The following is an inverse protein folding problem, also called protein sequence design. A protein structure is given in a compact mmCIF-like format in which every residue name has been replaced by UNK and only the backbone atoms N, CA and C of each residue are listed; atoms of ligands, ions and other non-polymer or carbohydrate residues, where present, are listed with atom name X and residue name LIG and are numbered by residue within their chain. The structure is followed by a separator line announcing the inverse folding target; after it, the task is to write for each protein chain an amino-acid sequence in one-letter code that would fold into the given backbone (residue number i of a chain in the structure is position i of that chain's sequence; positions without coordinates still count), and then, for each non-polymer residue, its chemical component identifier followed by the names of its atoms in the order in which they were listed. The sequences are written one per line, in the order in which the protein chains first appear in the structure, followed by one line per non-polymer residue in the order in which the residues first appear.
data_IF_352288094786
#
_entry.id   IF_352288094786
#
_cell.length_a   1.000
_cell.length_b   1.000
_cell.length_c   1.000
_cell.angle_alpha   90.00
_cell.angle_beta   90.00
_cell.angle_gamma   90.00
#
_symmetry.space_group_name_H-M   'P 1'
#
loop_
_entity.id
_entity.type
_entity.pdbx_description
1 polymer ?
#
# COMPACT_ATOMS: atom_id res chain seq x y z
N UNK A 1 -16.87 0.18 12.73
CA UNK A 1 -16.81 0.95 11.24
C UNK A 1 -18.44 1.07 11.45
N UNK A 2 -18.89 1.82 10.83
CA UNK A 2 -20.31 2.28 10.47
C UNK A 2 -20.80 1.17 9.22
N UNK A 3 -21.77 0.51 9.55
CA UNK A 3 -22.38 -0.53 8.62
C UNK A 3 -22.38 0.26 6.95
N UNK A 4 -22.73 1.38 6.90
CA UNK A 4 -23.09 2.27 5.82
C UNK A 4 -21.82 1.83 4.78
N UNK A 5 -20.62 2.64 5.41
CA UNK A 5 -18.97 2.90 5.07
C UNK A 5 -18.85 1.14 4.73
N UNK A 6 -19.04 0.09 5.62
CA UNK A 6 -18.45 -1.64 5.14
C UNK A 6 -19.28 -1.64 4.37
N UNK A 7 -20.27 -1.55 4.04
CA UNK A 7 -21.26 -1.82 2.63
C UNK A 7 -20.63 -0.87 1.44
N UNK A 8 -20.14 0.33 1.49
CA UNK A 8 -19.71 1.34 0.53
C UNK A 8 -18.75 0.66 0.19
N UNK A 9 -17.25 0.18 0.83
CA UNK A 9 -16.16 -0.09 0.89
C UNK A 9 -16.38 -1.95 -0.02
N UNK A 10 -17.29 -2.74 0.48
CA UNK A 10 -17.61 -3.88 -0.02
C UNK A 10 -17.97 -3.71 -1.63
N UNK A 11 -18.65 -2.78 -1.98
CA UNK A 11 -19.60 -2.54 -3.39
C UNK A 11 -18.08 -2.02 -4.23
N UNK A 12 -17.08 -1.15 -3.69
CA UNK A 12 -16.38 -0.67 -4.08
C UNK A 12 -14.76 -1.57 -4.48
N UNK A 13 -14.97 -2.52 -3.76
CA UNK A 13 -13.88 -3.68 -3.75
C UNK A 13 -14.33 -4.34 -5.45
N UNK A 14 -15.81 -4.93 -5.46
CA UNK A 14 -15.82 -5.20 -6.14
C UNK A 14 -15.72 -4.82 -8.05
N UNK A 15 -15.91 -3.05 -7.85
CA UNK A 15 -15.73 -2.37 -8.95
C UNK A 15 -13.97 -2.38 -8.94
N UNK A 16 -13.50 -2.48 -7.91
CA UNK A 16 -11.75 -2.33 -8.25
C UNK A 16 -11.24 -3.47 -8.48
N UNK A 17 -11.45 -5.04 -8.83
CA UNK A 17 -11.41 -5.97 -9.33
C UNK A 17 -11.75 -5.98 -10.49
N UNK A 18 -12.83 -5.72 -11.02
CA UNK A 18 -13.61 -5.45 -12.35
C UNK A 18 -12.75 -4.90 -13.29
N UNK A 19 -12.55 -3.46 -12.70
CA UNK A 19 -11.18 -2.57 -13.53
C UNK A 19 -9.80 -3.07 -13.42
N UNK A 20 -9.69 -4.00 -12.69
CA UNK A 20 -7.97 -4.18 -12.17
C UNK A 20 -7.83 -5.94 -12.48
N UNK A 21 -8.06 -6.47 -13.77
CA UNK A 21 -8.36 -7.90 -13.66
C UNK A 21 -6.45 -8.47 -13.89
N UNK A 22 -5.96 -7.64 -13.75
CA UNK A 22 -4.20 -8.02 -13.91
C UNK A 22 -3.68 -8.05 -12.31
N UNK A 23 -5.28 -7.84 -11.19
CA UNK A 23 -4.48 -7.53 -9.54
C UNK A 23 -5.31 -8.83 -9.19
N UNK A 24 -4.71 -9.85 -8.93
CA UNK A 24 -5.53 -11.34 -7.83
C UNK A 24 -5.88 -10.65 -6.27
N UNK A 25 -6.53 -10.19 -6.30
CA UNK A 25 -7.32 -10.18 -4.65
C UNK A 25 -7.77 -11.11 -4.16
N UNK A 26 -6.90 -11.65 -2.52
CA UNK A 26 -7.85 -11.78 -1.69
C UNK A 26 -7.75 -10.90 -0.42
N UNK A 27 -9.07 -10.55 0.25
CA UNK A 27 -9.53 -9.65 1.34
C UNK A 27 -10.71 -10.33 1.92
N UNK A 28 -10.66 -9.91 3.22
CA UNK A 28 -11.53 -10.31 4.30
C UNK A 28 -11.42 -9.22 5.70
N UNK A 29 -12.97 -8.55 5.97
CA UNK A 29 -12.82 -7.58 6.82
C UNK A 29 -12.64 -8.36 7.95
N UNK A 30 -11.88 -8.13 9.18
CA UNK A 30 -11.38 -8.47 10.36
C UNK A 30 -12.84 -7.98 11.57
N UNK A 31 -14.00 -8.38 11.35
CA UNK A 31 -14.84 -7.17 12.19
C UNK A 31 -14.25 -6.56 14.12
N UNK A 32 -13.98 -7.81 14.26
CA UNK A 32 -13.57 -7.85 15.85
C UNK A 32 -12.29 -7.03 15.77
N UNK A 33 -11.73 -6.69 15.14
CA UNK A 33 -10.06 -5.70 15.10
C UNK A 33 -10.45 -4.28 14.58
N UNK A 34 -11.44 -4.26 13.39
CA UNK A 34 -12.13 -3.11 12.95
C UNK A 34 -11.10 -2.88 11.69
N UNK A 35 -10.45 -3.88 10.85
CA UNK A 35 -9.32 -3.84 9.61
C UNK A 35 -9.74 -4.49 9.11
N UNK A 36 -9.28 -4.44 7.23
CA UNK A 36 -9.41 -5.28 5.96
C UNK A 36 -7.99 -6.02 6.15
N UNK A 37 -7.75 -7.09 5.72
CA UNK A 37 -6.45 -7.89 5.33
C UNK A 37 -6.16 -8.45 4.12
N UNK A 38 -5.55 -8.82 3.40
CA UNK A 38 -5.91 -9.57 2.31
C UNK A 38 -4.12 -9.62 1.73
N UNK A 39 -3.80 -10.45 0.70
CA UNK A 39 -3.00 -10.79 -0.50
C UNK A 39 -3.52 -9.75 -1.52
N UNK A 40 -2.49 -9.12 -2.02
CA UNK A 40 -2.74 -8.50 -3.32
C UNK A 40 -2.29 -8.88 -3.73
N UNK A 41 -1.74 -9.95 -5.76
CA UNK A 41 -0.73 -10.48 -6.33
C UNK A 41 -1.05 -9.36 -7.62
N UNK A 42 0.72 -9.03 -7.96
CA UNK A 42 0.60 -7.99 -8.73
C UNK A 42 2.39 -8.46 -9.31
N UNK A 43 2.16 -8.23 -10.65
CA UNK A 43 3.57 -8.03 -11.17
C UNK A 43 4.59 -9.56 -11.15
N UNK A 44 3.84 -10.68 -10.60
CA UNK A 44 4.02 -12.15 -10.01
C UNK A 44 4.89 -11.98 -8.64
N UNK A 45 4.48 -10.70 -8.03
CA UNK A 45 4.58 -10.59 -6.34
C UNK A 45 3.70 -10.64 -5.69
N UNK A 46 3.72 -10.79 -4.33
CA UNK A 46 2.95 -11.24 -3.20
C UNK A 46 2.89 -10.16 -2.47
N UNK A 47 2.13 -9.43 -2.04
CA UNK A 47 1.95 -8.45 -0.87
C UNK A 47 0.78 -8.98 -0.09
N UNK A 48 0.95 -9.02 1.34
CA UNK A 48 0.22 -9.00 2.37
C UNK A 48 0.36 -7.49 2.83
N UNK A 49 -0.94 -7.31 3.19
CA UNK A 49 -1.57 -6.04 3.77
C UNK A 49 -2.78 -6.37 5.07
N UNK A 50 -2.44 -5.20 5.69
CA UNK A 50 -3.82 -4.69 6.63
C UNK A 50 -3.93 -3.11 6.64
N UNK A 51 -5.06 -2.90 6.18
CA UNK A 51 -6.30 -1.41 6.19
C UNK A 51 -6.70 -1.02 7.78
N UNK A 52 -6.29 -0.33 8.56
CA UNK A 52 -6.67 0.39 9.62
C UNK A 52 -7.58 1.68 9.13
N UNK A 53 -8.66 1.52 10.33
CA UNK A 53 -9.42 2.71 9.52
C UNK A 53 -9.17 3.61 11.45
N UNK A 54 -9.16 4.73 11.10
CA UNK A 54 -8.50 5.41 12.67
C UNK A 54 -10.30 5.80 12.50
N UNK A 55 -10.52 6.25 13.59
CA UNK A 55 -11.39 6.95 14.35
C UNK A 55 -12.26 8.28 13.69
N UNK A 56 -11.39 9.16 12.89
CA UNK A 56 -11.83 10.13 11.91
C UNK A 56 -12.28 9.83 10.70
N UNK A 57 -12.20 8.10 10.33
CA UNK A 57 -12.57 7.70 8.89
C UNK A 57 -14.34 8.21 8.74
N UNK A 58 -14.41 8.68 7.64
CA UNK A 58 -14.11 9.23 6.06
C UNK A 58 -12.73 10.31 6.32
N UNK A 59 -12.65 10.88 7.46
CA UNK A 59 -12.36 12.11 6.90
C UNK A 59 -10.93 12.67 7.07
N UNK A 60 -10.37 11.16 7.28
CA UNK A 60 -9.14 10.96 7.07
C UNK A 60 -8.93 9.62 6.51
N UNK A 61 -7.56 9.25 5.79
CA UNK A 61 -7.56 8.44 5.03
C UNK A 61 -6.95 7.10 5.80
N UNK A 62 -7.87 5.53 5.82
CA UNK A 62 -7.02 4.27 6.50
C UNK A 62 -5.45 4.43 6.41
N UNK A 63 -5.11 3.77 7.58
CA UNK A 63 -3.68 3.55 7.47
C UNK A 63 -3.29 1.81 6.97
N UNK A 64 -2.15 1.67 5.79
CA UNK A 64 -2.24 0.31 5.12
C UNK A 64 -0.76 0.10 5.41
N UNK A 65 -0.41 -1.01 6.19
CA UNK A 65 0.71 -1.88 6.68
C UNK A 65 1.05 -2.99 5.88
N UNK A 66 2.16 -3.18 5.24
CA UNK A 66 2.50 -4.30 4.58
C UNK A 66 3.29 -5.42 5.26
N UNK A 67 3.22 -6.90 5.24
CA UNK A 67 4.03 -7.51 6.16
C UNK A 67 4.67 -8.72 5.07
N UNK A 68 5.31 -9.83 5.20
CA UNK A 68 6.17 -10.62 4.47
C UNK A 68 5.47 -12.02 4.15
N UNK A 69 4.07 -12.00 5.33
CA UNK A 69 3.75 -13.32 5.07
C UNK A 69 2.05 -12.62 5.74
N UNK A 70 0.91 -13.69 5.79
CA UNK A 70 -0.33 -13.38 6.16
C UNK A 70 0.03 -13.77 7.57
N UNK A 71 0.19 -14.50 8.22
CA UNK A 71 0.23 -14.45 10.08
C UNK A 71 1.58 -13.48 10.51
N UNK A 72 2.64 -12.92 9.56
CA UNK A 72 2.93 -11.96 10.77
C UNK A 72 2.07 -10.70 11.01
N UNK A 73 3.09 -10.14 12.09
CA UNK A 73 2.59 -8.97 12.88
C UNK A 73 4.01 -8.09 12.75
N UNK A 74 4.49 -8.62 11.96
CA UNK A 74 5.96 -7.71 11.72
C UNK A 74 5.59 -6.97 10.87
N UNK A 75 5.54 -5.59 10.70
CA UNK A 75 5.66 -5.12 9.20
C UNK A 75 6.94 -5.43 8.49
N UNK A 76 6.42 -5.44 6.85
CA UNK A 76 7.80 -5.26 6.44
C UNK A 76 7.86 -3.81 5.56
N UNK A 77 9.07 -3.59 5.23
CA UNK A 77 9.58 -2.18 4.89
C UNK A 77 9.78 -3.14 3.65
N UNK A 78 9.61 -2.44 2.19
CA UNK A 78 10.53 -2.15 1.18
C UNK A 78 11.50 -0.90 1.63
N UNK A 79 12.79 -1.34 1.32
CA UNK A 79 13.32 -0.49 1.10
C UNK A 79 13.28 0.98 -0.05
N UNK A 80 12.74 0.06 -0.82
CA UNK A 80 12.08 1.30 -1.80
C UNK A 80 11.02 1.81 -1.69
N UNK A 81 10.29 1.66 -0.68
CA UNK A 81 9.02 2.62 -0.18
C UNK A 81 9.80 3.17 1.08
N UNK A 82 11.05 3.51 1.19
CA UNK A 82 11.36 4.01 2.36
C UNK A 82 10.61 5.59 2.67
N UNK A 83 10.80 5.93 1.48
CA UNK A 83 10.01 7.80 1.25
C UNK A 83 8.61 7.52 1.42
N UNK A 84 8.19 6.63 1.40
CA UNK A 84 6.41 6.82 1.96
C UNK A 84 6.04 5.80 3.15
N UNK A 85 7.03 5.68 4.06
CA UNK A 85 7.00 4.70 5.24
C UNK A 85 6.76 5.45 6.20
N UNK A 86 5.70 6.07 7.25
CA UNK A 86 6.02 6.62 8.48
C UNK A 86 6.74 5.69 9.34
N UNK A 87 7.51 6.51 10.84
CA UNK A 87 7.66 6.16 11.60
C UNK A 87 7.03 4.73 12.48
N UNK A 88 6.00 4.51 12.22
CA UNK A 88 5.20 3.58 13.13
C UNK A 88 4.98 2.35 11.90
N UNK A 89 5.58 2.62 10.47
CA UNK A 89 5.36 1.56 9.58
C UNK A 89 4.26 1.71 8.73
N UNK A 90 3.17 2.72 8.42
CA UNK A 90 2.30 2.68 7.68
C UNK A 90 3.03 3.35 6.20
N UNK A 91 2.34 3.02 5.25
CA UNK A 91 2.27 3.65 4.02
C UNK A 91 1.53 4.68 3.90
N UNK A 92 2.08 6.08 3.77
CA UNK A 92 1.98 7.05 3.40
C UNK A 92 0.83 7.16 1.89
N UNK A 93 -0.15 7.02 1.13
CA UNK A 93 -0.59 7.03 0.18
C UNK A 93 -1.02 7.94 -0.31
N UNK A 94 -1.46 8.86 0.60
CA UNK A 94 -1.63 9.65 0.24
C UNK A 94 -1.39 11.03 1.28
N UNK A 95 -0.46 11.82 0.40
CA UNK A 95 0.01 13.28 0.63
C UNK A 95 -0.65 14.32 0.19
N UNK A 96 -0.37 15.28 0.80
CA UNK A 96 -1.21 16.64 0.52
C UNK A 96 -0.25 17.77 -0.61
N UNK A 97 0.68 17.12 -0.64
CA UNK A 97 1.78 18.27 -2.00
C UNK A 97 1.30 17.42 -3.22
N UNK A 98 1.04 16.19 -3.68
CA UNK A 98 1.70 15.90 -4.85
C UNK A 98 0.37 15.91 -5.72
N UNK A 99 -0.45 17.44 -6.04
CA UNK A 99 -1.79 17.26 -6.55
C UNK A 99 -2.88 16.56 -6.77
N UNK A 100 -4.11 16.18 -7.68
CA UNK A 100 -5.26 14.86 -6.96
C UNK A 100 -4.98 14.10 -6.39
N UNK A 101 -3.97 14.27 -5.46
CA UNK A 101 -3.28 12.86 -5.00
C UNK A 101 -3.51 12.84 -3.56
N UNK A 102 -4.32 14.21 -2.71
CA UNK A 102 -5.09 14.09 -1.68
C UNK A 102 -5.81 13.44 -1.24
N UNK A 103 -6.50 12.71 -0.21
CA UNK A 103 -7.31 11.82 0.51
C UNK A 103 -8.38 12.66 0.35
N UNK A 104 -9.56 12.25 -0.26
CA UNK A 104 -10.98 12.82 -0.07
C UNK A 104 -11.92 11.84 0.59
N UNK A 105 -12.66 12.46 1.48
CA UNK A 105 -14.19 11.63 2.08
C UNK A 105 -14.94 10.52 1.34
N UNK A 106 -15.07 11.42 0.02
CA UNK A 106 -15.56 10.05 -0.81
C UNK A 106 -15.02 9.00 -1.43
N UNK A 107 -13.65 8.88 -1.44
CA UNK A 107 -12.83 7.88 -1.20
C UNK A 107 -13.21 6.41 -0.69
N UNK A 108 -12.58 5.45 -1.13
CA UNK A 108 -13.43 3.98 -0.33
C UNK A 108 -12.13 3.17 -1.08
N UNK A 109 -12.39 2.16 -0.23
CA UNK A 109 -11.51 0.81 -0.03
C UNK A 109 -10.52 1.04 -1.13
N UNK A 110 -10.95 0.75 -2.38
CA UNK A 110 -10.70 0.68 -3.92
C UNK A 110 -9.56 1.26 -3.99
N UNK A 111 -9.94 2.78 -4.08
CA UNK A 111 -9.16 4.32 -4.23
C UNK A 111 -7.65 3.80 -3.32
N UNK A 112 -7.62 3.18 -2.30
CA UNK A 112 -6.27 2.85 -0.97
C UNK A 112 -5.86 1.91 -1.96
N UNK A 113 -6.20 0.78 -2.56
CA UNK A 113 -5.84 0.06 -3.30
C UNK A 113 -5.35 -0.10 -4.91
N UNK A 114 -5.71 1.38 -5.56
CA UNK A 114 -5.52 1.56 -6.17
C UNK A 114 -4.10 2.56 -6.24
N UNK A 115 -3.98 3.43 -5.43
CA UNK A 115 -2.91 4.11 -4.99
C UNK A 115 -1.72 3.23 -4.34
N UNK A 116 -1.82 2.33 -3.46
CA UNK A 116 -1.40 1.02 -3.63
C UNK A 116 -0.47 0.22 -4.86
N UNK A 117 -1.20 0.08 -6.12
CA UNK A 117 -0.66 -0.26 -7.48
C UNK A 117 -0.08 0.69 -7.65
N UNK A 118 -0.14 1.86 -7.49
CA UNK A 118 0.34 3.12 -8.02
C UNK A 118 1.93 3.19 -7.65
N UNK A 119 2.41 3.04 -5.83
CA UNK A 119 3.05 2.73 -4.98
C UNK A 119 4.17 1.86 -5.60
N UNK A 120 3.32 0.65 -5.73
CA UNK A 120 4.13 -0.56 -6.81
C UNK A 120 5.25 -0.24 -7.79
N UNK A 121 3.75 0.11 -8.91
CA UNK A 121 4.37 0.73 -10.28
C UNK A 121 5.37 1.56 -10.25
N UNK A 122 5.75 2.71 -9.34
CA UNK A 122 6.74 3.75 -9.54
C UNK A 122 7.94 2.86 -8.57
N UNK A 123 7.97 2.23 -7.88
CA UNK A 123 9.02 1.41 -7.52
C UNK A 123 9.80 0.57 -8.78
N UNK A 124 9.18 -0.37 -9.30
CA UNK A 124 9.17 -1.35 -10.70
C UNK A 124 10.14 -0.53 -11.36
N UNK A 125 8.93 0.62 -12.10
CA UNK A 125 9.83 1.48 -12.62
C UNK A 125 10.41 2.45 -12.70
N UNK A 126 11.18 2.66 -11.24
CA UNK A 126 12.67 3.32 -10.95
C UNK A 126 13.88 2.13 -10.96
N UNK A 127 13.42 0.92 -10.69
CA UNK A 127 14.37 0.08 -10.84
C UNK A 127 15.29 0.18 -12.27
N UNK A 128 13.95 -0.01 -13.89
CA UNK A 128 14.31 0.17 -14.70
C UNK A 128 14.71 1.17 -15.53
N UNK A 129 14.79 2.65 -14.46
CA UNK A 129 15.49 3.96 -14.28
C UNK A 129 17.06 3.50 -14.30
N UNK A 130 17.20 3.18 -13.09
CA UNK A 130 18.47 2.69 -12.43
C UNK A 130 19.17 1.76 -13.12
N UNK A 131 18.35 0.69 -14.05
CA UNK A 131 19.23 -0.24 -14.68
C UNK A 131 19.64 0.36 -15.96
N UNK A 132 19.05 1.91 -16.29
CA UNK A 132 19.44 2.41 -17.47
C UNK A 132 20.65 3.50 -17.23
N UNK A 133 20.48 3.88 -15.93
CA UNK A 133 21.66 4.74 -15.11
C UNK A 133 23.22 4.00 -14.94
N UNK A 134 22.62 2.77 -14.36
CA UNK A 134 24.21 2.25 -14.17
C UNK A 134 25.33 1.60 -14.58
N UNK A 135 25.30 2.69 -15.84
CA UNK A 135 26.69 2.42 -16.49
C UNK A 135 27.15 4.40 -15.87
N UNK A 136 28.13 3.64 -14.76
CA UNK A 136 29.10 4.50 -14.23
C UNK A 136 28.13 4.22 -12.46
N UNK A 137 28.67 4.03 -11.62
CA UNK A 137 29.46 4.09 -10.53
C UNK A 137 29.54 2.91 -9.52
N UNK A 138 30.82 2.10 -9.79
CA UNK A 138 30.87 1.32 -9.00
C UNK A 138 31.65 1.68 -7.25
N UNK A 139 30.52 1.14 -7.13
CA UNK A 139 30.75 1.97 -5.01
C UNK A 139 31.98 0.93 -4.70
N UNK A 140 33.03 0.88 -3.90
CA UNK A 140 33.69 -0.17 -3.42
C UNK A 140 33.10 -0.53 -2.00
N UNK A 141 33.76 -1.23 -1.48
CA UNK A 141 32.96 -1.36 0.22
C UNK A 141 33.74 -0.46 1.03
N UNK A 142 32.60 -0.67 2.14
CA UNK A 142 32.91 0.53 3.24
C UNK A 142 33.11 -0.48 4.33
N UNK A 143 34.18 -0.70 4.79
CA UNK A 143 33.99 -1.54 6.28
C UNK A 143 34.00 -0.54 7.50
N UNK A 144 32.81 -0.88 8.42
CA UNK A 144 33.12 -0.50 9.92
C UNK A 144 34.38 -1.12 10.70
N UNK A 145 34.79 -0.16 10.89
CA UNK A 145 35.83 -0.55 12.19
C UNK A 145 35.46 0.56 13.28
N UNK A 146 35.39 0.27 14.54
CA UNK A 146 35.31 0.80 15.90
C UNK A 146 35.29 2.38 16.12
#
# INVERSE_FOLDING_TARGET
MDPQILYEDMRDLDQFQENNPDIKLQISYNQKQNFWQGKFEFNNKNYFFRIFYNYLYPNLPPSLFCFKNERDNIVWINEEWYGHVFLDGHLCLFTRDSGESGWRQSFRLGEVLKSFKSLINQTDNKKLSFLHQSKKYSIGDYAISS
#
